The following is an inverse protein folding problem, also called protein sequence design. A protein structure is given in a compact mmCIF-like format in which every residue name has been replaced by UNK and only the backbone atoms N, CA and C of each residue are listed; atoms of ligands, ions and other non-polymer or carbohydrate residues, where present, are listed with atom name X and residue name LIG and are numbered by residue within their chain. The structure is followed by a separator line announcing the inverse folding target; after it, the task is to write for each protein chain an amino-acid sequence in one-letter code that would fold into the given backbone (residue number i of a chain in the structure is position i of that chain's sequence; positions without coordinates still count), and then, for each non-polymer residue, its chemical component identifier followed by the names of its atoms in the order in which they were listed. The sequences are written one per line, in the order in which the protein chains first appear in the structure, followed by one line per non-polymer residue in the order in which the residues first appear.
data_IF_738474327329
#
_entry.id   IF_738474327329
#
_cell.length_a   1.000
_cell.length_b   1.000
_cell.length_c   1.000
_cell.angle_alpha   90.00
_cell.angle_beta   90.00
_cell.angle_gamma   90.00
#
_symmetry.space_group_name_H-M   'P 1'
#
loop_
_entity.id
_entity.type
_entity.pdbx_description
1 polymer ?
#
# COMPACT_ATOMS: atom_id res chain seq x y z
N UNK A 1 -8.01 -1.20 -25.79
CA UNK A 1 -6.64 -0.78 -25.62
C UNK A 1 -6.00 -0.33 -24.34
N UNK A 2 -6.44 0.35 -23.85
CA UNK A 2 -6.49 1.56 -22.63
C UNK A 2 -6.17 0.91 -21.52
N UNK A 3 -7.14 -0.39 -21.00
CA UNK A 3 -6.85 -0.92 -20.13
C UNK A 3 -5.82 -2.21 -19.46
N UNK A 4 -4.98 -2.30 -21.07
CA UNK A 4 -4.26 -3.23 -21.40
C UNK A 4 -2.81 -3.08 -21.11
N UNK A 5 -3.04 -1.59 -21.61
CA UNK A 5 -1.45 -0.86 -20.50
C UNK A 5 -1.78 0.05 -19.27
N UNK A 6 -2.92 0.28 -18.64
CA UNK A 6 -2.67 0.07 -17.34
C UNK A 6 -2.43 -0.92 -16.22
N UNK A 7 -2.88 -2.05 -16.97
CA UNK A 7 -2.31 -3.18 -16.17
C UNK A 7 -0.73 -3.22 -16.25
N UNK A 8 -0.53 -3.47 -17.39
CA UNK A 8 0.97 -3.72 -17.50
C UNK A 8 2.06 -2.40 -16.49
N UNK A 9 0.99 -1.32 -16.75
CA UNK A 9 1.92 -0.09 -15.67
C UNK A 9 1.92 -0.56 -13.80
N UNK A 10 0.73 -1.02 -13.72
CA UNK A 10 0.79 -1.61 -12.11
C UNK A 10 1.86 -2.10 -12.14
N UNK A 11 1.48 -3.55 -12.66
CA UNK A 11 2.72 -4.99 -12.96
C UNK A 11 4.10 -4.25 -12.35
N UNK A 12 4.60 -3.43 -13.69
CA UNK A 12 6.36 -2.78 -13.30
C UNK A 12 6.08 -2.21 -12.04
N UNK A 13 5.40 -1.45 -11.73
CA UNK A 13 5.27 -0.85 -10.11
C UNK A 13 5.44 -1.57 -9.26
N UNK A 14 4.33 -2.49 -9.04
CA UNK A 14 5.04 -3.60 -8.25
C UNK A 14 5.88 -4.29 -8.06
N UNK A 15 6.71 -4.67 -9.67
CA UNK A 15 8.15 -4.90 -9.52
C UNK A 15 8.95 -4.24 -8.78
N UNK A 16 8.99 -3.13 -9.02
CA UNK A 16 9.87 -2.12 -8.53
C UNK A 16 9.68 -1.88 -6.66
N UNK A 17 8.82 -2.29 -6.48
CA UNK A 17 8.11 -2.20 -4.88
C UNK A 17 9.26 -2.77 -4.00
N UNK A 18 9.22 -2.62 -2.65
CA UNK A 18 10.57 -3.49 -1.65
C UNK A 18 9.43 -3.88 -0.64
N UNK A 19 9.86 -4.75 0.17
CA UNK A 19 9.66 -5.29 1.32
C UNK A 19 9.65 -3.90 2.41
N UNK A 20 9.77 -3.97 3.95
CA UNK A 20 10.62 -3.27 4.80
C UNK A 20 11.93 -4.09 5.02
N UNK A 21 12.36 -4.55 4.35
CA UNK A 21 14.22 -5.16 4.60
C UNK A 21 14.43 -4.56 3.22
N UNK A 22 13.90 -3.90 2.33
CA UNK A 22 14.51 -3.91 0.89
C UNK A 22 14.75 -4.55 0.25
N UNK A 23 14.05 -5.84 0.40
CA UNK A 23 14.10 -6.83 -0.69
C UNK A 23 12.75 -6.84 -1.49
N UNK A 24 12.47 -7.36 -2.90
CA UNK A 24 11.93 -7.39 -3.67
C UNK A 24 10.18 -7.97 -2.93
N UNK A 25 9.05 -7.32 -3.47
CA UNK A 25 7.76 -7.45 -3.01
C UNK A 25 7.88 -8.80 -2.82
N UNK A 26 6.95 -9.60 -1.89
CA UNK A 26 6.78 -10.70 -1.58
C UNK A 26 5.29 -11.16 -2.69
N UNK A 27 5.35 -12.12 -2.95
CA UNK A 27 4.32 -12.56 -4.03
C UNK A 27 2.71 -12.37 -3.46
N UNK A 28 2.45 -12.58 -2.07
CA UNK A 28 1.35 -12.72 -1.23
C UNK A 28 1.24 -11.39 -1.44
N UNK A 29 1.88 -10.38 -1.18
CA UNK A 29 1.84 -9.10 -0.64
C UNK A 29 1.79 -7.86 -1.84
N UNK A 30 2.16 -8.46 -3.26
CA UNK A 30 1.45 -8.29 -4.29
C UNK A 30 0.02 -8.60 -4.48
N UNK A 31 -0.30 -9.78 -4.63
CA UNK A 31 -1.31 -10.30 -4.87
C UNK A 31 -2.63 -9.42 -3.74
N UNK A 32 -2.22 -9.31 -2.40
CA UNK A 32 -3.21 -8.78 -1.53
C UNK A 32 -3.56 -7.48 -1.83
N UNK A 33 -2.03 -5.97 -2.91
CA UNK A 33 -2.89 -5.28 -3.54
C UNK A 33 -3.32 -5.26 -4.66
N UNK A 34 -3.06 -6.67 -5.42
CA UNK A 34 -4.31 -6.72 -6.46
C UNK A 34 -5.31 -7.16 -6.65
N UNK A 35 -6.20 -7.82 -5.17
CA UNK A 35 -6.95 -7.94 -5.31
C UNK A 35 -7.80 -6.77 -4.46
N UNK A 36 -7.52 -6.06 -3.37
CA UNK A 36 -7.92 -4.83 -3.10
C UNK A 36 -8.15 -4.06 -4.12
N UNK A 37 -7.32 -3.64 -5.10
CA UNK A 37 -7.36 -3.18 -6.41
C UNK A 37 -9.01 -3.58 -7.26
N UNK A 38 -9.31 -5.20 -7.50
CA UNK A 38 -10.12 -5.44 -8.41
C UNK A 38 -11.72 -5.65 -7.22
N UNK A 39 -11.31 -5.69 -6.02
CA UNK A 39 -12.49 -5.36 -5.21
C UNK A 39 -12.19 -5.15 -4.27
N UNK A 40 -12.31 -3.63 -3.90
CA UNK A 40 -12.13 -2.73 -2.69
C UNK A 40 -13.28 -3.11 -1.58
N UNK A 41 -13.15 -3.54 -1.17
CA UNK A 41 -13.85 -4.07 0.49
C UNK A 41 -12.83 -3.55 2.02
N UNK A 42 -13.44 -3.67 2.79
CA UNK A 42 -13.06 -3.46 4.28
C UNK A 42 -11.76 -4.61 5.13
N UNK A 43 -12.58 -5.63 4.07
CA UNK A 43 -11.48 -7.15 4.84
C UNK A 43 -10.31 -7.27 3.68
N UNK A 44 -10.27 -6.59 2.62
CA UNK A 44 -8.77 -6.59 2.13
C UNK A 44 -8.20 -5.33 2.33
N UNK A 45 -9.04 -4.32 2.66
CA UNK A 45 -7.99 -2.90 3.22
C UNK A 45 -7.55 -3.18 4.32
N UNK A 46 -7.78 -3.91 5.12
CA UNK A 46 -7.30 -4.35 6.23
C UNK A 46 -6.05 -5.17 6.33
N UNK A 47 -6.53 -5.97 5.73
CA UNK A 47 -4.70 -7.65 4.87
C UNK A 47 -3.64 -6.80 4.43
N UNK A 48 -4.38 -5.26 3.03
CA UNK A 48 -3.43 -4.93 2.90
C UNK A 48 -2.45 -3.22 3.17
N UNK A 49 -3.38 -2.83 3.87
CA UNK A 49 -3.29 -1.54 4.34
C UNK A 49 -1.53 -1.54 4.97
N UNK A 50 -1.15 -2.38 5.84
CA UNK A 50 0.23 -2.87 6.30
C UNK A 50 1.27 -3.13 4.85
N UNK A 51 0.79 -2.85 3.98
CA UNK A 51 1.82 -3.88 2.90
C UNK A 51 2.76 -2.68 2.60
N UNK A 52 4.20 -3.29 2.47
CA UNK A 52 5.13 -2.06 2.40
C UNK A 52 5.41 -2.33 0.96
N UNK A 53 5.65 -1.15 0.48
CA UNK A 53 5.85 -0.66 -1.06
C UNK A 53 7.69 0.14 -1.31
N UNK A 54 7.99 0.16 0.22
CA UNK A 54 9.76 0.45 0.46
C UNK A 54 9.50 0.13 1.47
N UNK A 55 10.92 0.40 1.62
CA UNK A 55 11.36 0.00 3.46
C UNK A 55 10.66 0.95 4.48
N UNK A 56 10.25 1.62 4.18
CA UNK A 56 9.84 3.13 5.29
C UNK A 56 8.50 3.71 5.00
N UNK A 57 7.74 3.00 3.30
CA UNK A 57 6.34 3.12 3.08
C UNK A 57 5.80 2.52 3.07
N UNK A 58 4.56 2.31 3.64
CA UNK A 58 3.41 1.21 3.82
C UNK A 58 1.85 1.90 2.48
N UNK A 59 1.88 1.22 2.21
CA UNK A 59 0.22 1.41 0.88
C UNK A 59 -0.24 2.14 2.31
N UNK A 60 -0.98 2.30 3.08
CA UNK A 60 -1.50 3.31 3.40
C UNK A 60 -0.59 4.86 3.58
N UNK A 61 0.75 5.03 4.34
CA UNK A 61 1.12 6.01 4.09
C UNK A 61 1.72 6.42 2.55
N UNK A 62 1.39 5.56 1.65
CA UNK A 62 1.31 6.08 0.33
C UNK A 62 0.07 6.52 -0.34
N UNK A 63 -0.70 6.21 0.51
CA UNK A 63 -1.84 6.30 0.00
C UNK A 63 -2.46 8.13 0.24
N UNK A 64 -1.94 8.58 2.33
CA UNK A 64 -1.60 9.37 2.68
C UNK A 64 -1.09 10.58 1.55
N UNK A 65 0.22 10.36 1.37
CA UNK A 65 0.88 11.22 0.56
C UNK A 65 0.61 11.56 -0.91
N UNK A 66 -0.30 10.58 -1.72
CA UNK A 66 -0.33 10.38 -2.76
C UNK A 66 -1.94 10.71 -3.55
N UNK A 67 -2.29 10.38 -2.38
CA UNK A 67 -4.25 10.66 -2.94
C UNK A 67 -4.91 11.07 -1.56
N UNK A 68 -6.21 11.91 -1.92
CA UNK A 68 -7.23 12.55 -1.24
C UNK A 68 -7.82 11.58 -0.52
N UNK A 69 -6.76 10.32 0.34
CA UNK A 69 -7.94 9.85 1.31
C UNK A 69 -7.90 10.24 2.51
N UNK A 70 -8.99 10.70 3.10
CA UNK A 70 -9.50 11.37 4.37
C UNK A 70 -9.20 10.01 5.20
N UNK A 71 -8.72 10.56 6.55
CA UNK A 71 -8.61 9.51 7.57
C UNK A 71 -9.34 10.42 8.82
N UNK A 72 -10.53 9.38 8.92
CA UNK A 72 -11.37 9.81 10.74
C UNK A 72 -11.38 8.34 11.05
N UNK A 73 -10.31 6.88 10.91
CA UNK A 73 -10.61 6.05 11.78
C UNK A 73 -9.03 5.31 11.39
N UNK A 74 -9.23 3.96 11.84
CA UNK A 74 -7.60 3.46 11.96
C UNK A 74 -7.69 1.82 12.10
N UNK A 75 -6.34 1.17 11.55
CA UNK A 75 -6.58 -0.42 12.17
C UNK A 75 -7.44 -0.83 12.89
N UNK A 76 -7.62 -2.63 13.11
CA UNK A 76 -8.15 -3.05 14.04
C UNK A 76 -6.63 -3.35 14.87
N UNK A 77 -7.93 -3.01 16.43
CA UNK A 77 -6.72 -3.43 17.37
C UNK A 77 -7.05 -4.04 18.30
N UNK A 78 -6.12 -5.13 18.90
CA UNK A 78 -6.15 -5.98 19.77
C UNK A 78 -5.90 -4.77 20.99
N UNK A 79 -7.13 -4.81 21.84
CA UNK A 79 -7.24 -4.46 23.39
C UNK A 79 -6.91 -5.53 24.17
N UNK A 80 -6.52 -5.00 25.56
CA UNK A 80 -7.37 -6.03 26.64
C UNK A 80 -8.04 -5.77 27.05
N UNK A 81 -8.88 -6.53 27.74
CA UNK A 81 -10.14 -6.12 28.28
C UNK A 81 -9.29 -5.89 30.47
N UNK A 82 -10.33 -5.24 30.72
CA UNK A 82 -9.41 -5.39 32.58
C UNK A 82 -9.18 -6.48 33.30
N UNK A 83 -9.57 -7.40 32.94
CA UNK A 83 -9.56 -9.04 33.09
C UNK A 83 -8.28 -9.76 32.56
N UNK A 84 -7.59 -8.91 31.64
CA UNK A 84 -6.50 -9.60 30.82
C UNK A 84 -7.12 -10.13 29.86
N UNK A 85 -8.35 -10.79 29.25
CA UNK A 85 -8.36 -11.08 28.26
C UNK A 85 -8.20 -9.87 27.21
N UNK A 86 -7.62 -10.47 25.61
CA UNK A 86 -7.63 -9.95 24.51
C UNK A 86 -9.05 -9.88 23.98
N UNK A 87 -9.75 -8.29 24.03
CA UNK A 87 -10.76 -8.18 23.10
C UNK A 87 -10.58 -7.18 22.00
N UNK A 88 -10.85 -8.09 20.75
CA UNK A 88 -10.30 -6.97 19.63
C UNK A 88 -11.72 -6.09 19.36
N UNK A 89 -11.34 -4.97 19.91
CA UNK A 89 -11.93 -3.70 19.45
C UNK A 89 -11.97 -3.31 18.34
N UNK A 90 -12.81 -3.89 16.89
CA UNK A 90 -13.14 -3.32 15.68
C UNK A 90 -13.45 -1.61 15.81
N UNK A 91 -12.57 -0.75 15.56
CA UNK A 91 -12.32 0.28 15.07
C UNK A 91 -13.06 0.11 13.46
N UNK A 92 -13.78 0.25 13.08
CA UNK A 92 -14.02 0.07 11.66
C UNK A 92 -12.94 0.81 10.65
N UNK A 93 -12.87 1.04 9.51
CA UNK A 93 -12.13 2.47 8.48
C UNK A 93 -13.24 2.86 8.44
N UNK A 94 -13.02 4.27 8.34
CA UNK A 94 -14.08 5.00 7.92
C UNK A 94 -14.16 5.08 6.13
N UNK A 95 -13.72 4.80 5.61
CA UNK A 95 -13.74 4.35 4.54
C UNK A 95 -12.87 3.37 3.92
N UNK A 96 -13.03 3.06 2.85
CA UNK A 96 -12.11 2.13 1.69
C UNK A 96 -11.67 2.68 0.59
N UNK A 97 -10.22 2.30 0.56
CA UNK A 97 -10.23 3.32 -0.81
C UNK A 97 -10.31 2.89 -1.76
N UNK A 98 -11.20 3.85 -3.13
CA UNK A 98 -11.50 3.10 -4.30
C UNK A 98 -10.11 2.80 -4.80
N UNK A 99 -10.46 1.60 -6.18
CA UNK A 99 -9.21 0.79 -6.93
C UNK A 99 -8.18 2.11 -7.41
N UNK A 100 -8.54 3.22 -7.88
CA UNK A 100 -8.34 4.37 -8.49
C UNK A 100 -7.12 4.66 -7.28
N UNK A 101 -7.26 5.23 -6.27
CA UNK A 101 -6.88 5.78 -5.39
C UNK A 101 -5.58 4.33 -4.85
N UNK A 102 -5.77 3.33 -4.66
CA UNK A 102 -4.58 2.18 -4.50
C UNK A 102 -4.06 2.36 -5.76
N UNK A 103 -4.20 1.74 -6.93
CA UNK A 103 -3.60 2.43 -8.18
C UNK A 103 -2.15 3.52 -8.39
N UNK A 104 -3.21 4.53 -7.76
CA UNK A 104 -2.57 6.27 -8.18
C UNK A 104 -1.44 6.03 -6.82
N UNK A 105 -1.21 5.79 -5.69
CA UNK A 105 -0.56 5.59 -5.01
C UNK A 105 0.59 5.02 -5.11
N UNK A 106 0.27 3.31 -5.67
CA UNK A 106 0.95 2.52 -5.95
C UNK A 106 2.37 2.98 -7.19
N UNK A 107 1.57 3.46 -7.93
CA UNK A 107 2.31 4.12 -9.38
C UNK A 107 2.93 5.71 -9.06
N UNK A 108 2.68 6.00 -8.09
CA UNK A 108 3.36 7.63 -8.27
C UNK A 108 4.49 7.10 -6.91
N UNK A 109 4.22 6.12 -5.99
CA UNK A 109 5.62 6.25 -5.22
C UNK A 109 6.44 5.34 -6.25
N UNK A 110 6.41 4.13 -6.74
CA UNK A 110 7.10 3.57 -7.71
C UNK A 110 7.77 4.63 -8.63
N UNK A 111 7.46 5.54 -8.96
CA UNK A 111 7.83 6.44 -10.26
C UNK A 111 8.77 7.60 -9.05
N UNK A 112 8.24 7.94 -8.15
CA UNK A 112 9.28 8.72 -7.41
C UNK A 112 10.87 8.20 -6.65
N UNK A 113 10.54 6.45 -6.66
CA UNK A 113 11.32 6.07 -6.04
C UNK A 113 12.47 5.60 -7.37
N UNK A 114 12.12 5.44 -8.70
CA UNK A 114 12.50 5.34 -10.02
C UNK A 114 13.25 6.86 -10.42
N UNK A 115 13.12 8.04 -9.61
CA UNK A 115 13.17 9.21 -10.30
C UNK A 115 14.35 9.47 -9.13
N UNK A 116 14.28 9.05 -7.64
CA UNK A 116 15.38 9.23 -6.60
C UNK A 116 16.36 8.50 -7.01
N UNK A 117 16.49 7.09 -7.16
CA UNK A 117 17.54 6.56 -7.69
C UNK A 117 18.57 6.53 -8.90
N UNK A 118 17.56 7.64 -10.18
CA UNK A 118 18.81 8.04 -11.27
C UNK A 118 19.05 9.28 -10.88
N UNK A 119 18.79 10.16 -9.86
CA UNK A 119 19.59 11.03 -9.09
C UNK A 119 20.54 10.70 -8.56
N UNK A 120 20.91 9.48 -7.58
CA UNK A 120 22.04 9.01 -6.74
C UNK A 120 23.22 8.62 -7.71
N UNK A 121 22.95 8.30 -9.07
CA UNK A 121 24.20 7.57 -9.96
C UNK A 121 25.09 8.89 -10.32
N UNK A 122 24.86 10.40 -10.58
CA UNK A 122 25.63 11.25 -10.87
C UNK A 122 26.97 11.94 -9.61
N UNK A 123 26.80 11.94 -8.41
CA UNK A 123 26.79 12.54 -7.33
C UNK A 123 28.31 12.05 -6.71
N UNK A 124 28.95 11.06 -7.56
CA UNK A 124 30.14 10.30 -6.39
C UNK A 124 31.23 10.16 -7.57
N UNK A 125 31.49 11.49 -7.99
CA UNK A 125 32.93 10.90 -8.24
C UNK A 125 33.96 12.20 -8.15
#
# INVERSE_FOLDING_TARGET
MAAYRELRLLDSALDACTNALGDPMPRFARRLVLDLIQRPCEELWDAAHGVSLSRNVTLWQALLQHTEYGVTAGPRQIATAGDGTPTITRTPWAAVPTASQVRRAVLTHAYLMSVDGAVSVDGLR
#
